data_IF_850326885851
#
_entry.id   IF_850326885851
#
_cell.length_a   1.000
_cell.length_b   1.000
_cell.length_c   1.000
_cell.angle_alpha   90.00
_cell.angle_beta   90.00
_cell.angle_gamma   90.00
#
_symmetry.space_group_name_H-M   'P 1'
#
loop_
_entity.id
_entity.type
_entity.pdbx_description
1 polymer ?
#
# COMPACT_ATOMS: atom_id res chain seq x y z
N UNK A 1 12.05 -0.17 12.65
CA UNK A 1 10.51 0.39 13.37
C UNK A 1 9.46 0.73 12.25
N UNK A 2 8.62 -0.07 12.47
CA UNK A 2 7.43 -0.04 11.25
C UNK A 2 6.26 1.23 11.68
N UNK A 3 6.79 1.92 10.28
CA UNK A 3 5.97 3.80 10.19
C UNK A 3 4.14 3.55 10.57
N UNK A 4 3.70 4.58 9.97
CA UNK A 4 2.78 4.42 10.63
C UNK A 4 1.81 4.85 9.22
N UNK A 5 2.34 4.42 8.00
CA UNK A 5 1.81 4.02 6.78
C UNK A 5 2.02 2.85 6.19
N UNK A 6 3.32 2.32 6.84
CA UNK A 6 3.06 0.98 7.13
C UNK A 6 2.00 0.29 7.67
N UNK A 7 1.63 0.43 9.04
CA UNK A 7 0.50 -0.60 9.41
C UNK A 7 -1.01 -0.10 8.69
N UNK A 8 -0.88 1.00 8.22
CA UNK A 8 -2.20 1.61 7.15
C UNK A 8 -2.61 0.65 6.15
N UNK A 9 -1.09 0.27 5.56
CA UNK A 9 -0.77 -0.39 4.24
C UNK A 9 -1.23 -2.22 4.92
N UNK A 10 -0.59 -2.54 5.78
CA UNK A 10 -1.07 -3.71 6.56
C UNK A 10 -2.30 -3.95 6.70
N UNK A 11 -2.72 -3.31 7.82
CA UNK A 11 -4.39 -2.77 7.90
C UNK A 11 -5.16 -3.16 6.63
N UNK A 12 -5.00 -2.23 5.50
CA UNK A 12 -5.76 -2.55 4.17
C UNK A 12 -5.44 -3.73 3.27
N UNK A 13 -4.38 -3.85 3.56
CA UNK A 13 -4.10 -5.99 3.19
C UNK A 13 -5.02 -6.66 3.53
N UNK A 14 -4.42 -6.81 4.74
CA UNK A 14 -5.51 -7.68 5.98
C UNK A 14 -6.90 -7.56 5.48
N UNK A 15 -7.70 -6.68 5.61
CA UNK A 15 -9.20 -6.09 4.98
C UNK A 15 -9.43 -6.73 4.15
N UNK A 16 -8.77 -6.50 2.97
CA UNK A 16 -8.80 -6.26 1.17
C UNK A 16 -8.89 -8.30 1.20
N UNK A 17 -8.00 -9.02 2.22
CA UNK A 17 -7.57 -10.22 1.92
C UNK A 17 -8.41 -11.10 2.59
N UNK A 18 -9.12 -10.67 3.48
CA UNK A 18 -10.37 -10.63 5.05
C UNK A 18 -9.31 -12.32 5.29
N UNK A 19 -8.01 -11.24 5.98
CA UNK A 19 -7.18 -12.12 6.96
C UNK A 19 -7.75 -12.09 8.09
N UNK A 20 -7.68 -13.30 8.73
CA UNK A 20 -7.57 -12.86 10.31
C UNK A 20 -6.74 -11.87 11.51
N UNK A 21 -5.70 -11.83 10.69
CA UNK A 21 -4.33 -10.93 11.74
C UNK A 21 -3.71 -10.30 9.97
N UNK A 22 -2.71 -9.72 10.89
CA UNK A 22 -1.73 -9.14 10.63
C UNK A 22 -0.21 -9.76 10.62
N UNK A 23 -0.16 -10.68 11.42
CA UNK A 23 1.28 -11.22 11.94
C UNK A 23 1.86 -12.37 10.52
N UNK A 24 1.07 -12.67 9.29
CA UNK A 24 1.73 -12.99 8.34
C UNK A 24 2.35 -12.21 7.57
N UNK A 25 2.11 -10.80 7.52
CA UNK A 25 2.16 -9.79 6.84
C UNK A 25 3.60 -9.18 7.56
N UNK A 26 4.57 -8.53 6.60
CA UNK A 26 6.32 -8.17 7.40
C UNK A 26 6.45 -6.94 6.27
N UNK A 27 7.09 -6.26 6.20
CA UNK A 27 7.67 -5.04 5.66
C UNK A 27 8.19 -5.65 4.21
N UNK A 28 8.82 -6.99 4.53
CA UNK A 28 9.37 -7.74 3.31
C UNK A 28 8.61 -9.15 1.94
N UNK A 29 7.36 -8.76 3.16
CA UNK A 29 6.26 -9.51 2.21
C UNK A 29 6.02 -9.21 0.76
N UNK A 30 6.12 -9.77 0.06
CA UNK A 30 5.86 -9.30 -1.32
C UNK A 30 4.26 -9.63 -1.95
N UNK A 31 3.60 -8.20 -2.56
CA UNK A 31 2.41 -8.23 -2.84
C UNK A 31 2.02 -8.92 -3.63
N UNK A 32 2.23 -9.46 -5.16
CA UNK A 32 1.55 -10.53 -6.10
C UNK A 32 2.26 -11.68 -5.50
N UNK A 33 3.66 -12.02 -5.20
CA UNK A 33 4.08 -13.23 -4.86
C UNK A 33 3.78 -14.02 -3.83
N UNK A 34 3.41 -13.26 -2.61
CA UNK A 34 3.27 -13.99 -1.40
C UNK A 34 1.87 -13.86 -1.06
N UNK A 35 0.93 -12.45 -1.45
CA UNK A 35 -0.31 -12.49 -1.37
C UNK A 35 -1.41 -12.90 -2.14
N UNK A 36 -0.95 -12.48 -3.42
CA UNK A 36 -1.29 -12.95 -4.45
C UNK A 36 -2.17 -11.83 -4.87
N UNK A 37 -1.80 -10.72 -4.50
CA UNK A 37 -2.64 -9.29 -5.19
C UNK A 37 -2.63 -8.95 -6.64
N UNK A 38 -3.28 -9.09 -7.31
CA UNK A 38 -3.04 -8.95 -8.92
C UNK A 38 -3.69 -7.68 -9.09
N UNK A 39 -3.57 -6.69 -10.48
CA UNK A 39 -3.61 -5.67 -10.88
C UNK A 39 -5.23 -5.16 -10.49
N UNK A 40 -6.42 -6.29 -10.74
CA UNK A 40 -7.39 -5.94 -10.34
C UNK A 40 -7.58 -5.80 -8.35
N UNK A 41 -6.86 -6.10 -7.65
CA UNK A 41 -7.14 -5.86 -6.32
C UNK A 41 -6.11 -4.87 -5.83
N UNK A 42 -4.98 -4.97 -6.58
CA UNK A 42 -4.01 -3.37 -6.22
C UNK A 42 -5.18 -1.82 -6.59
N UNK A 43 -6.27 -2.28 -7.60
CA UNK A 43 -6.69 -0.85 -7.41
C UNK A 43 -7.47 -0.89 -6.65
N UNK A 44 -8.25 -2.18 -5.67
CA UNK A 44 -9.12 -1.93 -4.76
C UNK A 44 -8.66 -1.34 -3.46
N UNK A 45 -6.88 -2.00 -3.37
CA UNK A 45 -6.31 -1.78 -2.07
C UNK A 45 -6.09 0.07 -2.40
N UNK A 46 -5.70 0.46 -3.67
CA UNK A 46 -5.28 2.09 -3.88
C UNK A 46 -6.67 2.43 -3.39
N UNK A 47 -8.09 2.26 -3.89
CA UNK A 47 -9.28 3.32 -3.22
C UNK A 47 -9.13 3.35 -1.99
N UNK A 48 -9.17 2.06 -1.67
CA UNK A 48 -9.35 1.53 0.03
C UNK A 48 -8.15 2.36 0.77
N UNK A 49 -6.93 2.54 0.31
CA UNK A 49 -5.97 3.41 1.33
C UNK A 49 -5.99 5.01 0.96
N UNK A 50 -6.72 5.39 -0.36
CA UNK A 50 -7.21 6.66 -0.64
C UNK A 50 -8.57 6.90 0.34
N UNK A 51 -9.32 6.37 0.52
CA UNK A 51 -10.31 6.44 1.80
C UNK A 51 -9.34 6.55 3.67
N UNK A 52 -8.75 5.72 3.48
CA UNK A 52 -8.56 5.60 4.74
C UNK A 52 -7.36 7.13 5.44
N UNK A 53 -6.34 7.47 4.28
CA UNK A 53 -5.30 8.38 4.38
C UNK A 53 -5.79 9.60 4.18
N UNK A 54 -6.24 10.55 4.83
CA UNK A 54 -6.22 11.86 4.19
C UNK A 54 -5.64 12.22 3.10
N UNK A 55 -5.58 13.04 2.47
CA UNK A 55 -4.79 14.01 1.55
C UNK A 55 -4.03 12.57 0.66
N UNK A 56 -4.23 11.63 0.26
CA UNK A 56 -3.44 10.57 -0.22
C UNK A 56 -4.09 10.56 -1.95
N UNK A 57 -3.54 11.02 -2.66
CA UNK A 57 -3.92 10.68 -4.33
C UNK A 57 -2.39 9.64 -4.88
N UNK A 58 -3.54 8.47 -5.41
CA UNK A 58 -2.28 7.65 -6.29
C UNK A 58 -2.73 7.83 -7.77
N UNK A 59 -1.38 8.08 -8.58
CA UNK A 59 -1.79 8.16 -9.72
C UNK A 59 -1.74 6.60 -10.56
N UNK A 60 -2.78 5.74 -11.01
CA UNK A 60 -1.86 4.42 -11.44
C UNK A 60 -1.13 4.79 -12.63
N UNK A 61 -1.55 5.59 -13.39
CA UNK A 61 -0.18 5.65 -14.78
C UNK A 61 1.41 6.17 -14.11
N UNK A 62 1.62 6.67 -12.85
CA UNK A 62 2.74 6.75 -12.52
C UNK A 62 3.56 5.72 -11.72
N UNK A 63 2.93 4.47 -11.77
CA UNK A 63 3.00 3.39 -10.73
C UNK A 63 4.13 2.67 -11.53
N UNK A 64 5.25 2.41 -11.05
CA UNK A 64 6.25 1.71 -11.31
C UNK A 64 6.11 0.20 -10.52
N UNK A 65 6.55 -1.14 -11.48
CA UNK A 65 6.37 -2.36 -10.53
C UNK A 65 7.20 -2.92 -9.31
N UNK A 66 8.22 -1.52 -9.27
CA UNK A 66 9.14 -2.12 -8.25
C UNK A 66 8.67 -1.73 -6.85
N UNK A 67 7.80 -0.50 -7.09
CA UNK A 67 7.12 0.28 -5.95
C UNK A 67 5.89 -0.39 -5.26
N UNK A 68 5.39 -1.71 -6.11
CA UNK A 68 4.42 -2.88 -5.63
C UNK A 68 4.99 -4.07 -5.16
N UNK A 69 6.20 -4.34 -4.93
CA UNK A 69 7.24 -5.68 -5.23
C UNK A 69 7.39 -5.56 -3.70
N UNK A 70 7.01 -5.01 -2.34
CA UNK A 70 6.69 -5.46 -1.02
C UNK A 70 6.15 -4.51 -0.45
N UNK A 71 5.65 -4.96 0.55
CA UNK A 71 4.69 -3.76 1.55
C UNK A 71 5.57 -2.70 1.83
N UNK A 72 7.02 -2.72 2.44
CA UNK A 72 7.79 -1.59 2.83
C UNK A 72 7.95 -0.83 1.43
N UNK A 73 7.76 -0.97 0.33
CA UNK A 73 7.99 -0.68 -1.03
C UNK A 73 6.87 0.66 -1.57
N UNK A 74 5.93 -0.46 -1.02
CA UNK A 74 4.86 -0.19 -0.99
C UNK A 74 4.05 0.72 -0.22
N UNK A 75 4.63 1.20 1.04
CA UNK A 75 4.31 1.83 1.78
C UNK A 75 4.93 3.29 1.96
N UNK A 76 6.15 3.05 1.53
CA UNK A 76 7.11 4.15 0.87
C UNK A 76 6.56 5.19 -0.38
N UNK A 77 5.61 4.70 -1.14
CA UNK A 77 5.43 4.85 -2.38
C UNK A 77 4.10 6.09 -2.04
N UNK A 78 3.31 5.07 -1.04
CA UNK A 78 1.94 6.18 0.15
C UNK A 78 2.74 7.43 0.26
N UNK A 79 3.58 7.02 1.24
CA UNK A 79 4.30 8.18 1.63
C UNK A 79 4.79 8.99 1.40
N UNK A 80 5.32 9.20 -0.06
CA UNK A 80 5.96 10.19 -1.17
C UNK A 80 4.31 10.91 -1.72
N UNK A 81 3.83 10.21 -2.01
CA UNK A 81 2.18 10.64 -2.12
C UNK A 81 1.41 11.47 -1.50
N UNK A 82 1.40 11.12 0.15
CA UNK A 82 1.08 11.92 1.06
C UNK A 82 1.63 13.18 1.12
N UNK A 83 3.18 13.36 0.71
CA UNK A 83 3.92 14.26 1.13
C UNK A 83 3.95 15.62 -0.43
N UNK A 84 3.17 15.43 -1.40
CA UNK A 84 3.67 16.13 -2.22
C UNK A 84 2.59 16.81 -2.65
N UNK A 85 2.31 17.73 -1.15
CA UNK A 85 2.05 19.14 -1.31
C UNK A 85 3.49 20.03 -0.97
N UNK A 86 4.23 19.70 -2.47
CA UNK A 86 5.13 20.82 -3.27
C UNK A 86 4.39 21.76 -3.09
N UNK A 87 4.87 22.68 -2.02
CA UNK A 87 4.40 24.35 -2.65
C UNK A 87 5.10 24.59 -3.77
N UNK A 88 5.17 25.14 -4.28
CA UNK A 88 5.89 26.21 -5.46
C UNK A 88 4.50 27.39 -6.22
#
# INVERSE_FOLDING_TARGET
>A
MTTEIETKVISAIVELLDMDDASAVTSKTRIEDDLGIDSGLLLELFMMLEEQVPDLEIEPAELRPEQFATVESFAALIQSCTKEKVPA
#
